data_IF_688105725087
#
_entry.id   IF_688105725087
#
_cell.length_a   1.000
_cell.length_b   1.000
_cell.length_c   1.000
_cell.angle_alpha   90.00
_cell.angle_beta   90.00
_cell.angle_gamma   90.00
#
_symmetry.space_group_name_H-M   'P 1'
#
loop_
_entity.id
_entity.type
_entity.pdbx_description
1 polymer ?
#
# COMPACT_ATOMS: atom_id res chain seq x y z
N UNK A 1 -38.09 -17.13 38.31
CA UNK A 1 -37.04 -17.20 38.49
C UNK A 1 -36.42 -16.62 37.37
N UNK A 2 -35.56 -16.06 37.16
CA UNK A 2 -34.90 -15.43 35.78
C UNK A 2 -34.16 -16.28 35.11
N UNK A 3 -33.87 -16.45 33.96
CA UNK A 3 -32.11 -16.80 33.50
C UNK A 3 -32.35 -16.40 31.73
N UNK A 4 -32.24 -15.32 31.81
CA UNK A 4 -31.84 -14.63 30.50
C UNK A 4 -30.11 -14.83 30.53
N UNK A 5 -30.62 -15.93 29.03
CA UNK A 5 -28.61 -16.45 28.87
C UNK A 5 -28.00 -15.41 28.17
N UNK A 6 -27.21 -14.67 29.04
CA UNK A 6 -26.60 -13.48 28.22
C UNK A 6 -25.26 -14.36 27.15
N UNK A 7 -25.78 -13.89 26.21
CA UNK A 7 -24.59 -14.85 24.69
C UNK A 7 -23.84 -14.20 24.64
N UNK A 8 -22.57 -14.27 25.09
CA UNK A 8 -21.05 -13.51 24.92
C UNK A 8 -20.69 -13.60 23.57
N UNK A 9 -21.49 -14.08 22.38
CA UNK A 9 -20.46 -14.33 21.23
C UNK A 9 -20.62 -12.84 20.31
N UNK A 10 -21.12 -12.06 20.66
CA UNK A 10 -21.23 -10.67 19.98
C UNK A 10 -20.52 -9.78 20.20
N UNK A 11 -19.49 -10.35 20.89
CA UNK A 11 -18.20 -8.99 20.78
C UNK A 11 -16.60 -9.43 20.02
N UNK A 12 -16.83 -10.50 20.34
CA UNK A 12 -15.60 -11.12 19.11
C UNK A 12 -15.16 -10.92 18.02
N UNK A 13 -15.83 -10.60 16.83
CA UNK A 13 -16.05 -10.51 15.53
C UNK A 13 -15.73 -9.13 15.12
N UNK A 14 -16.20 -7.96 16.42
CA UNK A 14 -15.91 -6.80 16.32
C UNK A 14 -14.83 -6.23 16.77
N UNK A 15 -14.06 -6.78 17.63
CA UNK A 15 -12.90 -6.78 18.15
C UNK A 15 -11.61 -7.34 17.17
N UNK A 16 -12.10 -8.55 16.37
CA UNK A 16 -10.96 -8.72 15.45
C UNK A 16 -10.79 -8.13 14.49
N UNK A 17 -11.96 -7.52 13.36
CA UNK A 17 -12.64 -6.74 12.53
C UNK A 17 -11.53 -5.49 12.55
N UNK A 18 -11.62 -4.60 14.07
CA UNK A 18 -11.04 -3.78 14.21
C UNK A 18 -9.23 -3.84 14.54
N UNK A 19 -9.10 -4.70 14.59
CA UNK A 19 -7.32 -5.32 14.84
C UNK A 19 -6.86 -5.74 13.74
N UNK A 20 -7.47 -6.11 12.62
CA UNK A 20 -7.30 -6.46 11.25
C UNK A 20 -7.38 -5.56 10.42
N UNK A 21 -8.00 -4.62 10.48
CA UNK A 21 -7.99 -2.79 9.76
C UNK A 21 -7.01 -1.97 10.39
N UNK A 22 -6.63 -1.69 11.67
CA UNK A 22 -5.45 -1.55 12.12
C UNK A 22 -4.22 -1.71 11.85
N UNK A 23 -3.64 -3.35 11.63
CA UNK A 23 -2.91 -4.27 11.02
C UNK A 23 -2.80 -4.00 9.46
N UNK A 24 -3.60 -3.97 8.95
CA UNK A 24 -3.87 -3.51 7.72
C UNK A 24 -3.41 -2.25 6.93
N UNK A 25 -4.10 -1.17 8.41
CA UNK A 25 -3.49 0.48 7.84
C UNK A 25 -1.79 0.39 8.47
N UNK A 26 -1.47 -0.12 9.45
CA UNK A 26 0.11 0.08 9.71
C UNK A 26 1.13 -0.99 8.55
N UNK A 27 0.23 -1.54 7.66
CA UNK A 27 1.34 -2.10 6.72
C UNK A 27 1.04 -1.47 5.65
N UNK A 28 -0.30 -0.92 5.42
CA UNK A 28 -0.12 0.55 4.78
C UNK A 28 1.09 1.86 4.41
N UNK A 29 0.82 2.26 5.95
CA UNK A 29 1.87 3.18 6.29
C UNK A 29 3.18 2.37 6.08
N UNK A 30 3.32 1.20 6.60
CA UNK A 30 5.30 0.78 5.92
C UNK A 30 5.64 1.25 4.58
N UNK A 31 4.48 0.52 3.73
CA UNK A 31 4.80 0.25 2.39
C UNK A 31 4.48 1.67 2.02
N UNK A 32 4.22 2.44 2.19
CA UNK A 32 3.60 3.93 1.59
C UNK A 32 5.39 4.57 1.77
N UNK A 33 6.04 4.19 3.22
CA UNK A 33 7.52 5.22 3.00
C UNK A 33 8.46 4.73 2.27
N UNK A 34 7.72 2.99 1.93
CA UNK A 34 9.23 2.49 0.91
C UNK A 34 8.85 3.15 -0.89
N UNK A 35 7.41 3.11 -0.62
CA UNK A 35 7.14 3.93 -2.10
C UNK A 35 7.65 5.19 -2.46
N UNK A 36 7.39 6.25 -1.35
CA UNK A 36 7.92 7.17 -1.45
C UNK A 36 9.47 7.34 -1.57
N UNK A 37 10.14 6.38 -1.24
CA UNK A 37 11.42 6.30 -1.27
C UNK A 37 11.88 5.95 -2.50
N UNK A 38 11.31 5.11 -3.36
CA UNK A 38 11.37 5.08 -4.89
C UNK A 38 10.60 5.54 -5.92
N UNK A 39 9.95 6.70 -5.16
CA UNK A 39 9.24 8.13 -6.02
C UNK A 39 9.93 8.90 -6.12
N UNK A 40 10.97 9.44 -5.21
CA UNK A 40 11.85 10.33 -4.97
C UNK A 40 13.59 10.25 -5.35
N UNK A 41 13.50 8.80 -6.16
CA UNK A 41 14.60 8.55 -6.57
C UNK A 41 14.13 8.97 -8.11
N UNK A 42 12.95 8.22 -8.75
CA UNK A 42 12.68 8.38 -9.88
C UNK A 42 12.28 10.06 -10.23
N UNK A 43 11.99 10.66 -9.55
CA UNK A 43 10.90 12.08 -9.65
C UNK A 43 12.69 12.81 -9.46
N UNK A 44 13.67 11.88 -9.14
CA UNK A 44 14.84 12.94 -8.66
C UNK A 44 14.69 14.06 -7.83
N UNK A 45 13.82 13.93 -6.55
CA UNK A 45 12.81 14.86 -5.39
C UNK A 45 14.02 14.25 -4.09
N UNK A 46 13.77 15.18 -3.66
CA UNK A 46 14.34 14.45 -1.69
C UNK A 46 12.27 13.92 -1.13
N UNK A 47 12.77 12.51 -0.72
CA UNK A 47 12.07 12.11 0.01
C UNK A 47 11.26 12.69 0.89
N UNK A 48 11.51 13.48 2.19
CA UNK A 48 11.32 14.61 2.64
C UNK A 48 10.42 15.40 2.04
N UNK A 49 9.90 15.44 1.09
CA UNK A 49 9.10 16.69 0.19
C UNK A 49 8.06 16.14 -0.10
N UNK A 50 8.10 14.08 -0.50
CA UNK A 50 7.26 14.05 -0.69
C UNK A 50 5.89 13.45 0.18
N UNK A 51 5.01 14.35 -0.01
CA UNK A 51 3.29 13.92 1.27
C UNK A 51 2.89 12.05 1.17
N UNK A 52 3.02 11.24 1.76
CA UNK A 52 2.52 10.05 1.47
C UNK A 52 1.57 10.26 1.08
N UNK A 53 0.38 10.79 1.73
CA UNK A 53 -1.02 10.69 1.50
C UNK A 53 -1.78 11.64 0.55
N UNK A 54 -1.08 12.75 0.15
CA UNK A 54 -1.25 14.15 -0.43
C UNK A 54 -0.45 14.24 -1.53
N UNK A 55 1.23 13.92 -1.77
CA UNK A 55 1.83 14.40 -2.91
C UNK A 55 1.58 13.37 -4.05
N UNK A 56 0.77 14.17 -4.85
CA UNK A 56 0.21 14.08 -6.33
C UNK A 56 1.77 13.88 -7.16
N UNK A 57 1.98 12.18 -7.54
CA UNK A 57 2.73 11.95 -8.51
C UNK A 57 3.25 12.79 -9.50
N UNK A 58 1.87 13.03 -10.57
CA UNK A 58 2.18 13.65 -11.74
C UNK A 58 1.97 15.23 -11.12
N UNK A 59 1.82 16.00 -9.98
CA UNK A 59 2.01 17.17 -9.69
C UNK A 59 3.20 17.47 -9.31
N UNK A 60 4.07 16.39 -9.00
CA UNK A 60 6.06 16.02 -8.80
C UNK A 60 6.49 16.21 -9.87
N UNK A 61 5.59 16.07 -11.16
CA UNK A 61 6.50 16.23 -12.61
C UNK A 61 6.58 14.71 -13.15
N UNK A 62 6.12 14.02 -12.52
CA UNK A 62 5.88 12.55 -13.33
C UNK A 62 5.09 12.52 -14.26
N UNK A 63 5.34 11.32 -15.25
CA UNK A 63 4.42 11.26 -16.45
C UNK A 63 4.74 9.43 -16.38
N UNK A 64 4.25 8.91 -17.43
CA UNK A 64 3.78 7.91 -17.96
C UNK A 64 5.09 6.59 -17.64
N UNK A 65 5.93 7.00 -18.31
CA UNK A 65 6.86 6.40 -18.34
C UNK A 65 8.04 6.47 -16.66
N UNK A 66 7.98 7.55 -15.91
CA UNK A 66 8.52 7.38 -15.01
C UNK A 66 7.55 6.52 -13.63
N UNK A 67 6.44 6.83 -13.90
CA UNK A 67 5.39 5.79 -13.40
C UNK A 67 5.50 4.24 -13.59
N UNK A 68 6.00 3.95 -15.16
CA UNK A 68 6.32 2.85 -14.83
C UNK A 68 7.47 2.46 -14.56
N UNK A 69 8.53 3.34 -14.51
CA UNK A 69 9.64 2.93 -13.90
C UNK A 69 9.52 2.49 -12.54
N UNK A 70 9.28 3.36 -11.63
CA UNK A 70 8.71 3.81 -10.21
C UNK A 70 8.23 2.00 -9.76
N UNK A 71 6.91 1.68 -10.47
CA UNK A 71 6.04 0.50 -10.72
C UNK A 71 7.09 -0.45 -10.50
N UNK A 72 7.63 -0.69 -11.51
CA UNK A 72 8.81 -1.51 -11.89
C UNK A 72 9.39 -2.02 -10.28
N UNK A 73 9.96 -1.23 -9.95
CA UNK A 73 11.18 -0.40 -8.89
C UNK A 73 10.20 -1.05 -7.52
N UNK A 74 8.96 -0.98 -7.30
CA UNK A 74 8.22 -1.12 -6.32
C UNK A 74 8.20 -3.10 -6.70
N UNK A 75 7.65 -3.37 -7.13
CA UNK A 75 7.34 -4.99 -7.83
C UNK A 75 8.59 -5.47 -7.37
N UNK A 76 10.08 -4.79 -7.65
CA UNK A 76 11.22 -5.60 -7.56
C UNK A 76 11.72 -5.96 -5.74
N UNK A 77 11.40 -4.56 -5.36
CA UNK A 77 11.39 -3.92 -4.07
C UNK A 77 10.57 -5.44 -2.84
N UNK A 78 9.53 -5.30 -3.68
CA UNK A 78 8.79 -6.70 -3.04
C UNK A 78 8.48 -7.82 -3.53
N UNK A 79 9.80 -8.29 -4.31
CA UNK A 79 10.22 -9.75 -4.71
C UNK A 79 8.95 -10.57 -5.31
N UNK A 80 7.95 -9.59 -5.76
CA UNK A 80 6.80 -10.06 -6.49
C UNK A 80 7.38 -11.06 -7.94
N UNK A 81 6.84 -12.22 -8.25
CA UNK A 81 6.94 -13.10 -9.05
C UNK A 81 6.97 -12.44 -10.57
N UNK A 82 7.87 -13.38 -11.56
CA UNK A 82 7.84 -12.03 -12.94
C UNK A 82 6.02 -12.68 -13.22
N UNK A 83 5.27 -13.71 -13.10
CA UNK A 83 4.08 -13.64 -13.72
C UNK A 83 3.37 -13.14 -12.87
N UNK A 84 3.71 -12.77 -11.42
CA UNK A 84 2.61 -11.83 -10.82
C UNK A 84 2.53 -10.24 -11.24
N UNK A 85 3.94 -10.09 -11.76
CA UNK A 85 4.13 -8.57 -12.15
C UNK A 85 3.58 -7.81 -12.96
N UNK A 86 3.32 -8.77 -14.13
CA UNK A 86 2.91 -8.49 -15.46
C UNK A 86 1.13 -8.04 -14.63
N UNK A 87 0.51 -8.69 -14.48
CA UNK A 87 -0.74 -8.12 -13.63
C UNK A 87 -0.62 -7.12 -13.12
N UNK A 88 0.12 -7.05 -12.24
CA UNK A 88 0.01 -6.04 -11.24
C UNK A 88 0.53 -4.46 -11.35
N UNK A 89 1.19 -4.62 -13.04
CA UNK A 89 1.90 -3.51 -13.13
C UNK A 89 0.72 -2.48 -14.09
N UNK A 90 -0.50 -3.40 -14.44
CA UNK A 90 -1.54 -2.61 -15.04
C UNK A 90 -2.53 -2.27 -13.99
N UNK A 91 -2.88 -2.68 -12.50
CA UNK A 91 -3.57 -2.55 -11.14
C UNK A 91 -3.04 -1.52 -10.48
N UNK A 92 -1.73 -1.49 -10.58
CA UNK A 92 -0.80 -0.20 -9.67
C UNK A 92 -0.98 0.95 -10.74
N UNK A 93 -0.63 0.87 -12.02
CA UNK A 93 -1.00 1.85 -12.86
C UNK A 93 -2.43 2.89 -12.62
N UNK A 94 -3.03 1.76 -13.16
CA UNK A 94 -4.83 2.10 -12.87
C UNK A 94 -4.80 2.90 -11.56
N UNK A 95 -4.63 2.23 -10.22
CA UNK A 95 -4.47 2.87 -9.04
C UNK A 95 -3.82 4.14 -8.95
N UNK A 96 -2.68 4.52 -9.58
CA UNK A 96 -1.54 5.82 -9.65
C UNK A 96 -2.82 6.72 -10.28
N UNK A 97 -3.51 6.59 -11.38
CA UNK A 97 -4.28 7.25 -11.85
C UNK A 97 -5.64 7.80 -11.25
N UNK A 98 -5.91 6.96 -10.14
CA UNK A 98 -7.07 7.21 -9.19
C UNK A 98 -6.76 7.86 -8.12
N UNK A 99 -5.40 7.19 -7.47
CA UNK A 99 -4.94 7.98 -6.36
C UNK A 99 -3.37 7.55 -6.21
N UNK A 100 -3.32 8.98 -7.13
CA UNK A 100 -1.38 9.62 -7.20
C UNK A 100 -0.95 9.82 -5.98
N UNK A 101 -0.92 9.00 -5.02
CA UNK A 101 -0.30 9.28 -4.17
C UNK A 101 0.98 7.88 -3.68
N UNK A 102 1.86 7.71 -2.81
CA UNK A 102 2.32 6.64 -2.19
C UNK A 102 1.49 5.67 -1.41
N UNK A 103 0.35 6.19 -0.59
CA UNK A 103 -0.45 5.66 0.32
C UNK A 103 -1.18 4.74 -0.65
N UNK A 104 -2.07 5.55 -1.96
CA UNK A 104 -2.60 4.91 -3.09
C UNK A 104 -1.96 3.54 -3.87
N UNK A 105 -0.84 3.76 -3.64
CA UNK A 105 -0.09 2.38 -4.42
C UNK A 105 0.28 1.06 -3.10
N UNK A 106 0.41 1.99 -1.73
CA UNK A 106 0.94 0.93 -0.55
C UNK A 106 -0.28 0.56 -0.20
N UNK A 107 -1.31 0.97 -0.43
CA UNK A 107 -2.67 0.67 0.04
C UNK A 107 -3.13 -1.43 -0.80
N UNK A 108 -2.90 -0.90 -2.09
CA UNK A 108 -2.73 -2.30 -3.42
C UNK A 108 -2.18 -3.31 -2.43
N UNK A 109 -0.35 -2.48 -2.36
CA UNK A 109 0.66 -3.83 -1.59
C UNK A 109 0.05 -4.42 -0.26
N UNK A 110 -0.59 -3.55 0.40
CA UNK A 110 -0.86 -3.97 1.77
C UNK A 110 -2.30 -4.97 1.53
N UNK A 111 -3.20 -4.65 0.56
CA UNK A 111 -4.34 -5.38 0.31
C UNK A 111 -3.97 -6.94 -0.28
N UNK A 112 -2.79 -7.07 -0.92
CA UNK A 112 -2.44 -8.59 -1.58
C UNK A 112 -1.31 -8.96 -0.55
N UNK A 113 -0.86 -8.46 0.88
CA UNK A 113 0.06 -8.76 1.72
C UNK A 113 1.45 -8.69 1.71
N UNK A 114 1.76 -8.08 1.26
CA UNK A 114 2.92 -7.46 0.82
C UNK A 114 3.40 -5.66 1.56
N UNK A 115 2.61 -5.51 3.12
CA UNK A 115 2.44 -4.43 3.49
C UNK A 115 3.94 -3.88 4.04
N UNK A 116 5.05 -5.17 3.94
CA UNK A 116 6.64 -4.46 4.51
C UNK A 116 7.48 -5.21 3.52
N UNK A 117 8.35 -4.52 3.06
CA UNK A 117 9.00 -5.15 2.39
C UNK A 117 10.26 -5.86 3.57
N UNK A 118 10.77 -7.03 2.90
CA UNK A 118 11.63 -8.07 3.69
C UNK A 118 11.23 -8.64 5.05
N UNK A 119 9.73 -8.75 4.85
CA UNK A 119 9.33 -9.98 6.08
C UNK A 119 9.47 -11.12 4.63
N UNK A 120 10.61 -11.45 4.49
CA UNK A 120 10.57 -12.53 4.05
C UNK A 120 9.53 -13.95 4.74
N UNK A 121 8.91 -14.74 4.21
CA UNK A 121 8.14 -15.70 5.26
C UNK A 121 9.29 -16.96 4.84
#
# INVERSE_FOLDING_TARGET
>A
MTNHADNPTTHVWATLADREAEHLTGDAEAAAEVVRGIWAEVLEADAESIDVHRGDFFELGGYSLLALQAIGRILTEYGVGEVESVEWEGELLNRLFENATPMGQAEFLAEKGYGRPNETP
#
